data_IF_311164054834
#
_entry.id   IF_311164054834
#
_cell.length_a   1.000
_cell.length_b   1.000
_cell.length_c   1.000
_cell.angle_alpha   90.00
_cell.angle_beta   90.00
_cell.angle_gamma   90.00
#
_symmetry.space_group_name_H-M   'P 1'
#
loop_
_entity.id
_entity.type
_entity.pdbx_description
1 polymer ?
#
# COMPACT_ATOMS: atom_id res chain seq x y z
N UNK A 1 -23.80 -0.57 5.97
CA UNK A 1 -22.36 -1.70 6.39
C UNK A 1 -20.92 -1.13 6.67
N UNK A 2 -20.26 -1.57 7.62
CA UNK A 2 -18.87 -0.71 7.37
C UNK A 2 -18.06 -2.10 7.50
N UNK A 3 -17.35 -2.40 6.34
CA UNK A 3 -16.38 -3.46 5.82
C UNK A 3 -15.09 -2.88 6.51
N UNK A 4 -14.58 -3.64 7.02
CA UNK A 4 -12.97 -3.53 7.34
C UNK A 4 -12.38 -4.69 7.07
N UNK A 5 -11.21 -4.82 6.18
CA UNK A 5 -10.50 -5.81 6.17
C UNK A 5 -8.98 -4.93 5.58
N UNK A 6 -8.10 -5.32 6.10
CA UNK A 6 -6.48 -5.34 6.11
C UNK A 6 -5.71 -6.35 5.77
N UNK A 7 -4.75 -6.15 5.05
CA UNK A 7 -3.94 -7.04 4.42
C UNK A 7 -2.67 -6.58 4.40
N UNK A 8 -1.89 -7.23 5.42
CA UNK A 8 -0.11 -6.71 5.64
C UNK A 8 0.57 -8.03 4.71
N UNK A 9 1.73 -7.61 4.08
CA UNK A 9 2.32 -8.50 3.48
C UNK A 9 3.59 -8.19 3.51
N UNK A 10 4.91 -8.83 3.78
CA UNK A 10 6.30 -8.36 3.51
C UNK A 10 7.13 -8.26 1.97
N UNK A 11 7.17 -7.41 1.89
CA UNK A 11 7.92 -6.90 0.10
C UNK A 11 9.05 -7.96 0.04
N UNK A 12 9.35 -8.72 -0.81
CA UNK A 12 10.33 -9.87 -0.97
C UNK A 12 11.84 -8.75 -1.06
N UNK A 13 11.88 -7.85 -1.09
CA UNK A 13 13.66 -7.27 -1.30
C UNK A 13 12.85 -6.18 -0.92
N UNK A 14 13.39 -5.24 0.45
CA UNK A 14 13.31 -3.62 0.90
C UNK A 14 13.32 -2.94 -0.23
N UNK A 15 12.61 -2.23 -0.76
CA UNK A 15 12.26 -1.02 -1.96
C UNK A 15 12.89 0.10 -1.35
N UNK A 16 13.64 0.97 -1.49
CA UNK A 16 13.97 2.27 -1.36
C UNK A 16 13.31 3.45 -2.39
N UNK A 17 12.08 4.19 -1.62
CA UNK A 17 11.50 5.38 -2.17
C UNK A 17 12.09 6.86 -1.76
N UNK A 18 12.00 7.46 -2.30
CA UNK A 18 12.15 9.49 -1.83
C UNK A 18 10.82 9.68 -1.12
N UNK A 19 11.39 9.90 0.26
CA UNK A 19 11.07 10.38 1.62
C UNK A 19 10.11 11.84 0.92
N UNK A 20 9.02 12.29 1.74
CA UNK A 20 8.39 13.45 1.53
C UNK A 20 8.79 14.43 2.82
N UNK A 21 9.52 13.57 4.11
CA UNK A 21 9.65 14.08 4.90
C UNK A 21 10.88 15.22 5.20
N UNK A 22 10.93 16.12 6.33
CA UNK A 22 11.88 16.95 6.00
C UNK A 22 13.29 16.33 5.90
N UNK A 23 13.42 16.17 7.01
CA UNK A 23 14.91 15.47 7.36
C UNK A 23 15.11 14.01 6.92
N UNK A 24 14.41 13.42 6.02
CA UNK A 24 14.70 12.25 5.38
C UNK A 24 14.84 12.47 4.02
N UNK A 25 15.96 11.47 3.65
CA UNK A 25 16.11 11.73 2.08
C UNK A 25 15.27 10.76 1.23
N UNK A 26 15.44 9.52 2.20
CA UNK A 26 14.75 8.57 1.27
C UNK A 26 14.06 7.19 2.67
N UNK A 27 13.11 6.60 2.00
CA UNK A 27 12.42 5.42 3.05
C UNK A 27 12.80 4.10 2.59
N UNK A 28 13.09 3.23 3.69
CA UNK A 28 12.90 1.91 3.09
C UNK A 28 11.88 1.20 3.29
N UNK A 29 11.34 0.73 1.76
CA UNK A 29 9.50 -0.18 2.47
C UNK A 29 10.20 -1.59 2.37
N UNK A 30 9.71 -1.78 3.34
CA UNK A 30 10.12 -3.38 3.47
C UNK A 30 8.43 -4.58 3.57
N UNK A 31 7.44 -3.49 3.85
CA UNK A 31 6.08 -4.01 3.59
C UNK A 31 4.92 -3.44 2.70
N UNK A 32 3.95 -4.04 2.55
CA UNK A 32 2.88 -3.23 2.01
C UNK A 32 1.60 -3.83 3.29
N UNK A 33 0.53 -2.82 3.00
CA UNK A 33 -0.81 -2.32 3.81
C UNK A 33 -1.61 -2.39 2.51
N UNK A 34 -2.55 -3.10 2.76
CA UNK A 34 -3.57 -2.81 1.86
C UNK A 34 -5.18 -2.87 2.78
N UNK A 35 -5.83 -1.61 2.56
CA UNK A 35 -7.33 -1.76 3.38
C UNK A 35 -8.29 -1.19 3.13
N UNK A 36 -9.73 -1.38 3.69
CA UNK A 36 -10.62 -0.96 3.03
C UNK A 36 -10.73 0.79 3.75
N UNK A 37 -11.12 1.13 3.01
CA UNK A 37 -11.48 2.91 3.58
C UNK A 37 -12.68 3.11 2.72
N UNK A 38 -13.91 4.11 3.74
CA UNK A 38 -14.57 4.24 3.28
C UNK A 38 -14.98 5.67 2.70
N UNK A 39 -15.58 5.92 1.99
CA UNK A 39 -15.57 7.43 0.79
C UNK A 39 -16.50 7.73 0.36
N UNK A 40 -16.88 8.96 0.11
CA UNK A 40 -18.09 9.30 -0.26
C UNK A 40 -18.86 8.68 -1.46
N UNK A 41 -18.14 8.03 -2.18
CA UNK A 41 -18.40 7.18 -3.15
C UNK A 41 -18.61 5.73 -2.76
N UNK A 42 -18.36 5.65 -1.64
CA UNK A 42 -18.79 4.13 -1.56
C UNK A 42 -17.44 4.00 -0.32
N UNK A 43 -17.01 2.53 -0.45
CA UNK A 43 -15.65 1.71 -0.21
C UNK A 43 -14.66 1.68 -0.97
N UNK A 44 -13.48 2.27 -0.98
CA UNK A 44 -12.29 2.10 -1.86
C UNK A 44 -11.15 1.47 -0.84
N UNK A 45 -10.23 0.59 -1.49
CA UNK A 45 -9.08 0.19 -1.33
C UNK A 45 -7.62 1.10 -1.38
N UNK A 46 -7.63 1.40 -0.36
CA UNK A 46 -6.07 2.17 0.47
C UNK A 46 -4.79 1.05 0.45
N UNK A 47 -3.85 1.71 -0.25
CA UNK A 47 -2.32 0.87 -0.15
C UNK A 47 -1.32 2.22 0.22
N UNK A 48 -0.76 1.21 0.95
CA UNK A 48 0.60 2.03 1.71
C UNK A 48 1.45 1.30 1.58
N UNK A 49 3.02 1.53 1.76
CA UNK A 49 4.29 1.00 1.85
C UNK A 49 4.82 1.06 2.57
N UNK A 50 5.06 0.86 3.94
CA UNK A 50 5.47 1.27 5.16
C UNK A 50 7.10 0.46 5.35
N UNK A 51 8.13 1.04 6.07
CA UNK A 51 9.33 0.50 6.28
C UNK A 51 9.98 1.88 7.01
N UNK A 52 11.15 1.85 7.24
CA UNK A 52 12.12 2.58 8.26
C UNK A 52 12.21 3.86 7.20
N UNK A 53 12.53 4.92 7.65
CA UNK A 53 13.06 6.20 6.65
C UNK A 53 14.43 6.23 7.14
N UNK A 54 15.31 6.80 6.16
CA UNK A 54 16.97 6.36 6.04
C UNK A 54 17.45 7.61 6.03
N UNK A 55 18.33 8.20 7.02
CA UNK A 55 19.08 9.19 7.14
C UNK A 55 20.35 9.65 6.52
N UNK A 56 20.57 10.91 6.21
CA UNK A 56 22.02 10.73 5.79
C UNK A 56 23.28 10.42 5.70
N UNK A 57 23.17 9.34 6.56
CA UNK A 57 24.36 8.26 6.60
C UNK A 57 23.82 6.98 6.35
N UNK A 58 22.90 7.06 5.93
CA UNK A 58 22.13 5.67 5.47
C UNK A 58 21.99 4.76 6.69
N UNK A 59 21.55 5.00 8.09
CA UNK A 59 21.05 4.51 8.91
C UNK A 59 19.91 4.22 8.94
N UNK A 60 18.69 3.81 9.62
CA UNK A 60 17.39 3.92 9.86
C UNK A 60 17.05 4.85 10.50
N UNK A 61 15.98 5.46 10.59
CA UNK A 61 15.73 6.91 11.66
C UNK A 61 14.59 5.94 12.59
N UNK A 62 14.07 6.36 13.63
CA UNK A 62 13.32 5.89 15.11
C UNK A 62 12.49 5.88 14.83
N UNK A 63 11.97 6.59 14.11
CA UNK A 63 10.27 6.63 13.36
C UNK A 63 10.01 5.56 11.93
N UNK A 64 9.15 4.87 11.45
CA UNK A 64 8.77 4.33 10.81
C UNK A 64 8.23 5.41 9.60
N UNK A 65 8.41 4.93 8.47
CA UNK A 65 7.76 6.26 7.45
C UNK A 65 6.68 5.70 6.17
N UNK A 66 6.19 5.88 5.32
CA UNK A 66 4.79 5.18 4.41
C UNK A 66 5.10 6.21 3.46
N UNK A 67 4.21 5.48 2.32
CA UNK A 67 4.34 6.21 1.24
C UNK A 67 2.71 5.49 0.65
N UNK A 68 2.07 6.27 0.31
CA UNK A 68 0.44 6.08 -0.32
C UNK A 68 0.81 5.41 -1.86
N UNK A 69 0.14 4.90 -2.21
CA UNK A 69 -0.40 4.24 -3.93
C UNK A 69 -1.29 4.78 -3.97
N UNK A 70 -1.81 5.15 -5.12
CA UNK A 70 -3.15 6.07 -5.18
C UNK A 70 -3.79 4.97 -6.32
N UNK A 71 -5.33 5.38 -6.09
CA UNK A 71 -5.90 4.10 -7.07
C UNK A 71 -6.05 4.56 -8.61
N UNK A 72 -5.29 5.59 -8.96
CA UNK A 72 -5.36 5.90 -10.10
C UNK A 72 -4.37 5.43 -10.76
N UNK A 73 -3.51 4.94 -10.58
CA UNK A 73 -2.19 4.02 -11.02
C UNK A 73 -3.01 2.19 -11.23
N UNK A 74 -3.78 2.17 -11.80
CA UNK A 74 -4.74 0.90 -12.15
C UNK A 74 -3.90 0.29 -13.16
N UNK A 75 -3.49 0.85 -14.03
CA UNK A 75 -2.37 0.60 -15.39
C UNK A 75 -1.00 -0.05 -15.11
N UNK A 76 -1.02 -0.30 -14.17
CA UNK A 76 0.53 -0.89 -13.34
C UNK A 76 1.40 0.50 -13.53
N UNK A 77 0.95 1.72 -13.42
CA UNK A 77 1.84 3.12 -13.38
C UNK A 77 1.55 3.24 -11.42
N UNK A 78 2.29 3.29 -10.91
CA UNK A 78 2.42 3.79 -10.31
C UNK A 78 2.09 4.97 -9.65
N UNK A 79 1.57 4.90 -8.43
CA UNK A 79 0.81 6.04 -8.03
C UNK A 79 1.32 6.99 -7.10
N UNK A 80 2.85 6.80 -7.51
CA UNK A 80 4.18 7.41 -7.13
C UNK A 80 4.46 8.16 -8.23
N UNK A 81 3.71 8.37 -9.61
CA UNK A 81 3.63 8.78 -10.85
C UNK A 81 5.28 8.63 -11.11
N UNK A 82 6.22 9.28 -11.59
CA UNK A 82 7.35 9.11 -12.35
C UNK A 82 8.70 8.17 -11.57
N UNK A 83 7.98 7.59 -9.88
CA UNK A 83 8.85 6.85 -9.28
C UNK A 83 8.22 5.57 -9.28
N UNK A 84 7.56 5.31 -9.64
CA UNK A 84 6.86 3.66 -10.32
C UNK A 84 8.02 2.74 -10.98
N UNK A 85 8.87 2.98 -11.33
CA UNK A 85 9.92 2.44 -12.12
C UNK A 85 10.57 1.77 -10.69
N UNK A 86 10.97 2.72 -9.69
CA UNK A 86 11.69 2.13 -8.63
C UNK A 86 11.50 1.04 -8.02
N UNK A 87 9.89 0.66 -8.18
CA UNK A 87 9.77 -0.55 -7.55
C UNK A 87 9.71 -1.79 -8.48
N UNK A 88 10.62 -3.09 -8.04
CA UNK A 88 10.56 -3.72 -8.92
C UNK A 88 9.22 -4.84 -8.77
N UNK A 89 9.47 -5.81 -10.41
CA UNK A 89 7.95 -6.66 -10.95
C UNK A 89 7.87 -7.45 -9.50
N UNK A 90 8.55 -7.84 -8.73
CA UNK A 90 8.45 -8.80 -7.95
C UNK A 90 7.68 -8.27 -6.52
N UNK A 91 8.18 -6.94 -6.29
CA UNK A 91 7.54 -6.78 -5.26
C UNK A 91 5.98 -6.26 -5.66
N UNK A 92 5.84 -5.55 -6.45
CA UNK A 92 4.30 -5.38 -7.55
C UNK A 92 3.46 -6.26 -7.46
N UNK A 93 4.18 -7.42 -7.74
CA UNK A 93 2.91 -8.70 -7.41
C UNK A 93 2.84 -9.16 -6.35
N UNK A 94 3.43 -8.80 -5.24
CA UNK A 94 3.12 -8.81 -3.37
C UNK A 94 2.13 -7.45 -3.53
N UNK A 95 2.33 -6.11 -4.10
CA UNK A 95 1.13 -5.21 -3.50
C UNK A 95 -0.05 -5.50 -4.41
N UNK A 96 -0.22 -6.51 -5.38
CA UNK A 96 -1.22 -6.39 -6.41
C UNK A 96 -2.04 -7.63 -5.45
N UNK A 97 -1.34 -8.56 -4.82
CA UNK A 97 -1.67 -9.79 -3.86
C UNK A 97 -2.30 -9.23 -3.32
N UNK A 98 -2.13 -8.35 -2.20
CA UNK A 98 -2.66 -7.79 -0.74
C UNK A 98 -3.79 -6.59 -1.32
N UNK A 99 -3.78 -6.01 -2.36
CA UNK A 99 -4.56 -5.57 -3.08
C UNK A 99 -6.06 -6.70 -3.75
N UNK A 100 -5.73 -7.61 -4.32
CA UNK A 100 -6.47 -8.59 -4.33
C UNK A 100 -7.04 -9.35 -2.87
N UNK A 101 -6.68 -9.57 -1.81
CA UNK A 101 -6.96 -10.39 -1.07
C UNK A 101 -8.05 -9.13 -0.66
N UNK A 102 -8.06 -8.03 -0.10
CA UNK A 102 -8.74 -7.01 0.61
C UNK A 102 -9.81 -7.10 -0.32
N UNK A 103 -9.69 -6.87 -2.17
CA UNK A 103 -10.67 -7.08 -2.54
C UNK A 103 -11.70 -8.49 -2.41
N UNK A 104 -11.26 -9.64 -2.07
CA UNK A 104 -12.00 -10.92 -2.27
C UNK A 104 -12.86 -10.68 -0.84
N UNK A 105 -11.93 -9.85 0.33
CA UNK A 105 -13.00 -9.96 1.52
C UNK A 105 -13.73 -9.13 1.36
N UNK A 106 -13.85 -8.26 1.01
CA UNK A 106 -14.77 -7.16 0.58
C UNK A 106 -16.38 -8.04 -0.48
N UNK A 107 -15.79 -8.76 -1.17
CA UNK A 107 -16.43 -9.25 -2.00
C UNK A 107 -17.43 -9.70 -1.46
N UNK A 108 -17.18 -11.12 -0.27
CA UNK A 108 -17.38 -11.91 0.49
C UNK A 108 -18.18 -11.39 1.65
N UNK A 109 -18.09 -9.66 1.65
CA UNK A 109 -18.68 -9.24 2.53
C UNK A 109 -20.06 -8.58 2.56
N UNK A 110 -19.69 -8.64 0.86
CA UNK A 110 -21.27 -8.05 0.42
C UNK A 110 -21.79 -8.91 -0.16
N UNK A 111 -21.18 -10.45 -0.69
CA UNK A 111 -22.49 -11.58 -1.13
C UNK A 111 -23.03 -12.04 0.80
N UNK A 112 -22.39 -12.05 1.23
CA UNK A 112 -23.11 -12.17 3.01
C UNK A 112 -24.39 -11.04 3.13
N UNK A 113 -24.31 -9.54 2.44
CA UNK A 113 -25.11 -8.87 3.00
C UNK A 113 -26.29 -9.20 2.17
N UNK A 114 -25.86 -9.49 0.62
CA UNK A 114 -27.09 -9.47 -0.19
C UNK A 114 -27.71 -10.82 0.41
N UNK A 115 -27.48 -11.82 0.32
CA UNK A 115 -28.02 -13.33 0.95
C UNK A 115 -28.61 -12.74 1.95
N UNK A 116 -28.96 -11.59 3.31
CA UNK A 116 -29.24 -11.46 4.24
C UNK A 116 -30.53 -10.57 4.02
N UNK A 117 -30.67 -9.85 3.27
CA UNK A 117 -31.57 -8.78 2.52
C UNK A 117 -32.78 -9.53 2.39
#
# INVERSE_FOLDING_TARGET
MTVKATVTLPLPEPVELPSKFGHLTRMRATYVEARTSATLSGISIHTTLHGPGVKKDGSDAAKPSYVWLSEKDRDGRPLLGERSYLIPDADWAVIRRAQGMVQAMLDAAREVEEAAA
#
